data_IF_468390151901
#
_entry.id   IF_468390151901
#
_cell.length_a   1.000
_cell.length_b   1.000
_cell.length_c   1.000
_cell.angle_alpha   90.00
_cell.angle_beta   90.00
_cell.angle_gamma   90.00
#
_symmetry.space_group_name_H-M   'P 1'
#
loop_
_entity.id
_entity.type
_entity.pdbx_description
1 polymer ?
#
# COMPACT_ATOMS: atom_id res chain seq x y z
N UNK A 1 -4.83 -2.85 -0.69
CA UNK A 1 -3.88 -2.15 -0.47
C UNK A 1 -3.03 -1.94 0.47
N UNK A 2 -2.27 -1.96 0.40
CA UNK A 2 -1.23 -2.04 1.59
C UNK A 2 -1.04 -0.31 2.32
N UNK A 3 -0.94 -0.40 3.95
CA UNK A 3 -1.39 0.86 4.40
C UNK A 3 -0.56 1.65 4.18
N UNK A 4 0.98 1.28 3.91
CA UNK A 4 1.72 2.03 3.37
C UNK A 4 1.24 2.83 2.06
N UNK A 5 0.80 2.08 1.13
CA UNK A 5 0.48 2.67 -0.05
C UNK A 5 -0.72 4.01 0.28
N UNK A 6 -2.17 3.48 0.96
CA UNK A 6 -3.06 4.07 1.11
C UNK A 6 -3.21 5.11 2.06
N UNK A 7 -2.08 5.15 2.73
CA UNK A 7 -1.41 6.65 3.52
C UNK A 7 -0.25 7.25 2.76
N UNK A 8 -0.08 7.18 1.65
CA UNK A 8 0.51 8.20 0.67
C UNK A 8 -0.60 9.23 0.42
N UNK A 9 0.15 10.14 0.40
CA UNK A 9 -0.51 11.88 0.25
C UNK A 9 -1.37 11.46 -1.14
N UNK A 10 -0.60 11.47 -2.10
CA UNK A 10 -1.52 11.51 -3.53
C UNK A 10 -1.07 9.88 -4.57
N UNK A 11 -1.05 9.08 -3.08
CA UNK A 11 -0.27 7.48 -4.17
C UNK A 11 0.46 8.36 -5.55
N UNK A 12 1.41 8.70 -5.41
CA UNK A 12 2.44 8.88 -6.35
C UNK A 12 4.01 9.33 -5.24
N UNK A 13 5.07 9.21 -6.07
CA UNK A 13 6.09 9.47 -5.81
C UNK A 13 6.62 10.81 -5.66
N UNK A 14 7.57 11.28 -5.07
CA UNK A 14 8.18 13.16 -4.90
C UNK A 14 9.03 13.03 -5.93
N UNK A 15 9.05 14.07 -6.98
CA UNK A 15 10.66 13.74 -8.22
C UNK A 15 11.35 14.41 -7.91
N UNK A 16 12.67 14.48 -8.54
CA UNK A 16 13.00 15.73 -8.38
C UNK A 16 12.89 16.35 -9.43
N UNK A 17 13.69 17.41 -9.78
CA UNK A 17 13.64 18.45 -11.17
C UNK A 17 14.05 17.98 -12.25
N UNK A 18 14.58 16.43 -12.09
CA UNK A 18 14.83 15.70 -13.60
C UNK A 18 14.06 14.69 -13.83
N UNK A 19 12.99 14.33 -12.88
CA UNK A 19 11.96 13.53 -12.93
C UNK A 19 12.34 12.35 -12.14
N UNK A 20 13.18 11.75 -11.52
CA UNK A 20 13.62 10.42 -10.62
C UNK A 20 12.84 10.53 -9.69
N UNK A 21 12.28 9.50 -9.37
CA UNK A 21 11.33 9.40 -8.03
C UNK A 21 12.45 9.33 -6.78
N UNK A 22 12.31 10.74 -6.03
CA UNK A 22 13.28 10.35 -4.99
C UNK A 22 12.52 9.95 -3.43
N UNK A 23 11.67 9.38 -3.22
CA UNK A 23 11.06 8.76 -1.89
C UNK A 23 9.29 9.32 -2.12
N UNK A 24 8.72 7.83 -1.59
CA UNK A 24 7.06 7.94 -1.70
C UNK A 24 6.70 8.68 0.11
N UNK A 25 5.87 9.52 -0.51
CA UNK A 25 5.45 10.25 1.04
C UNK A 25 4.33 9.30 1.31
N UNK A 26 4.78 9.48 3.22
CA UNK A 26 3.72 8.79 3.71
C UNK A 26 3.03 9.67 4.95
N UNK A 27 1.92 9.98 5.36
CA UNK A 27 1.47 11.01 6.28
C UNK A 27 0.69 10.61 6.67
N UNK A 28 0.14 10.88 8.10
CA UNK A 28 -0.84 9.92 8.88
C UNK A 28 -1.07 8.96 8.80
N UNK A 29 -0.59 8.27 9.15
CA UNK A 29 -0.68 6.83 8.92
C UNK A 29 -1.56 6.12 10.13
N UNK A 30 -1.45 7.12 11.54
CA UNK A 30 -2.20 5.93 12.11
C UNK A 30 -3.46 6.28 12.09
N UNK A 31 -4.00 7.48 11.93
CA UNK A 31 -5.47 7.48 11.90
C UNK A 31 -6.65 6.77 10.89
N UNK A 32 -7.59 5.84 11.22
CA UNK A 32 -8.28 4.85 9.75
C UNK A 32 -9.12 6.15 9.28
N UNK A 33 -10.00 5.46 8.23
CA UNK A 33 -10.80 6.37 7.50
C UNK A 33 -11.17 6.21 6.27
N UNK A 34 -11.28 7.74 5.77
CA UNK A 34 -11.52 7.85 4.27
C UNK A 34 -10.57 9.13 4.10
N UNK A 35 -9.86 8.48 2.68
CA UNK A 35 -8.81 9.23 1.96
C UNK A 35 -9.28 9.65 1.12
N UNK A 36 -9.20 10.94 0.45
CA UNK A 36 -9.38 12.03 -0.78
C UNK A 36 -7.82 11.92 -1.65
N UNK A 37 -7.49 11.15 -2.92
CA UNK A 37 -6.53 11.41 -3.94
C UNK A 37 -7.75 12.02 -5.00
N UNK A 38 -6.52 12.46 -5.93
CA UNK A 38 -6.54 12.62 -7.64
C UNK A 38 -5.92 11.70 -8.06
N UNK A 39 -7.13 10.89 -8.93
CA UNK A 39 -6.08 10.04 -10.09
C UNK A 39 -7.11 10.20 -11.66
N UNK A 40 -5.86 10.33 -12.26
CA UNK A 40 -6.28 11.01 -13.18
C UNK A 40 -7.71 11.98 -13.79
N UNK A 41 -6.92 13.17 -12.61
CA UNK A 41 -8.17 14.39 -12.63
C UNK A 41 -9.44 14.19 -12.08
N UNK A 42 -9.51 12.84 -11.59
CA UNK A 42 -11.04 12.61 -10.49
C UNK A 42 -10.61 12.46 -9.24
N UNK A 43 -11.24 13.03 -8.54
CA UNK A 43 -11.73 12.76 -7.22
C UNK A 43 -11.59 10.84 -6.63
N UNK A 44 -10.47 10.53 -5.87
CA UNK A 44 -11.14 9.12 -5.39
C UNK A 44 -10.73 9.06 -4.21
N UNK A 45 -12.15 8.61 -3.77
CA UNK A 45 -12.26 8.07 -2.53
C UNK A 45 -11.23 6.71 -2.00
N UNK A 46 -10.77 6.56 -0.68
CA UNK A 46 -9.74 5.21 -0.20
C UNK A 46 -10.07 4.94 0.78
N UNK A 47 -10.16 3.95 0.83
CA UNK A 47 -9.97 3.50 2.64
C UNK A 47 -9.37 3.50 3.50
N UNK A 48 -8.92 4.00 4.49
CA UNK A 48 -7.05 3.32 4.86
C UNK A 48 -7.57 2.62 6.56
N UNK A 49 -6.51 1.79 6.31
CA UNK A 49 -6.52 1.02 7.92
C UNK A 49 -4.66 0.71 7.95
N UNK A 50 -4.89 0.41 9.47
CA UNK A 50 -3.32 0.38 9.62
C UNK A 50 -3.25 -1.06 9.39
N UNK A 51 -1.76 -1.29 9.63
CA UNK A 51 -1.59 -2.71 9.50
C UNK A 51 -2.10 -3.32 10.58
N UNK A 52 -1.88 -3.06 11.72
CA UNK A 52 -2.81 -3.39 13.19
C UNK A 52 -4.22 -3.84 12.98
N UNK A 53 -4.90 -2.75 12.51
CA UNK A 53 -5.97 -2.76 12.42
C UNK A 53 -6.86 -4.03 11.40
N UNK A 54 -6.06 -4.16 10.09
CA UNK A 54 -6.43 -5.23 9.22
C UNK A 54 -6.02 -6.26 9.88
N UNK A 55 -4.72 -6.58 10.38
CA UNK A 55 -4.54 -8.45 10.92
C UNK A 55 -5.26 -8.57 12.25
N UNK A 56 -5.55 -7.43 13.06
CA UNK A 56 -5.94 -7.68 14.42
C UNK A 56 -7.70 -7.58 14.27
N UNK A 57 -8.30 -7.38 12.99
CA UNK A 57 -9.33 -7.54 12.46
C UNK A 57 -9.62 -8.72 12.20
N UNK A 58 -8.93 -9.62 11.39
CA UNK A 58 -9.31 -11.07 11.60
C UNK A 58 -9.04 -11.73 12.33
N UNK A 59 -8.03 -11.52 13.29
CA UNK A 59 -7.73 -12.24 14.33
C UNK A 59 -9.12 -12.94 15.12
N UNK A 60 -9.75 -11.11 16.05
CA UNK A 60 -10.49 -10.30 16.65
C UNK A 60 -11.99 -11.48 16.07
N UNK A 61 -12.01 -11.46 14.56
CA UNK A 61 -13.41 -12.32 14.00
C UNK A 61 -13.04 -13.40 13.93
N UNK A 62 -12.75 -14.26 14.38
CA UNK A 62 -12.38 -15.72 14.33
C UNK A 62 -11.29 -16.03 13.51
N UNK A 63 -10.83 -15.64 12.41
CA UNK A 63 -9.70 -16.21 11.76
C UNK A 63 -8.51 -16.42 12.19
N UNK A 64 -7.95 -17.37 11.57
CA UNK A 64 -6.13 -17.63 12.19
C UNK A 64 -5.92 -17.09 10.64
N UNK A 65 -4.51 -16.48 11.25
CA UNK A 65 -3.71 -16.16 9.74
C UNK A 65 -2.53 -17.20 9.67
N UNK A 66 -2.96 -17.47 8.28
CA UNK A 66 -2.03 -18.59 7.88
C UNK A 66 -0.65 -18.09 7.19
N UNK A 67 -0.73 -16.68 6.10
CA UNK A 67 0.49 -16.29 5.28
C UNK A 67 0.43 -14.82 5.36
N UNK A 68 1.24 -14.25 5.68
CA UNK A 68 1.15 -12.36 5.30
C UNK A 68 2.45 -12.38 4.04
N UNK A 69 1.94 -11.54 3.18
CA UNK A 69 2.75 -11.57 1.89
C UNK A 69 2.86 -10.03 1.43
N UNK A 70 3.71 -9.31 1.65
CA UNK A 70 3.94 -7.83 1.08
C UNK A 70 4.14 -8.16 -0.69
N UNK A 71 3.21 -8.39 -1.31
CA UNK A 71 3.82 -8.93 -2.82
C UNK A 71 4.83 -8.22 -3.65
N UNK A 72 5.60 -8.02 -4.30
CA UNK A 72 6.72 -7.64 -5.16
C UNK A 72 7.06 -8.26 -6.05
N UNK A 73 7.13 -7.21 -7.38
CA UNK A 73 7.34 -7.55 -8.65
C UNK A 73 8.63 -8.60 -8.34
N UNK A 74 8.48 -10.01 -9.42
CA UNK A 74 9.54 -10.92 -9.64
C UNK A 74 10.73 -10.04 -10.49
N UNK A 75 11.46 -11.05 -9.65
CA UNK A 75 13.30 -10.06 -10.61
C UNK A 75 13.12 -10.22 -12.02
N UNK A 76 12.26 -11.01 -13.08
CA UNK A 76 11.90 -10.84 -14.76
C UNK A 76 11.35 -10.17 -15.00
N UNK A 77 10.59 -9.05 -13.95
CA UNK A 77 9.96 -7.58 -14.11
C UNK A 77 10.64 -6.59 -13.99
N UNK A 78 11.76 -6.52 -13.64
CA UNK A 78 12.58 -5.70 -13.30
C UNK A 78 13.01 -4.34 -14.63
N UNK A 79 12.99 -5.32 -15.47
CA UNK A 79 13.01 -4.69 -16.36
C UNK A 79 12.56 -3.44 -17.53
N UNK A 80 11.05 -3.91 -16.99
CA UNK A 80 9.84 -2.72 -17.43
C UNK A 80 10.26 -1.85 -16.58
N UNK A 81 9.93 -0.14 -17.42
CA UNK A 81 9.93 0.96 -16.78
C UNK A 81 9.35 0.96 -15.60
N UNK A 82 9.90 1.23 -14.20
CA UNK A 82 8.89 1.90 -13.10
C UNK A 82 9.19 0.71 -12.20
N UNK A 83 9.33 -0.40 -12.93
CA UNK A 83 9.05 -1.47 -11.62
C UNK A 83 10.10 -1.63 -10.28
N UNK A 84 11.20 -0.84 -11.21
CA UNK A 84 11.79 -1.26 -9.90
C UNK A 84 11.91 -0.05 -8.96
N UNK A 85 10.99 0.82 -9.18
CA UNK A 85 10.69 1.48 -7.64
C UNK A 85 9.80 0.58 -6.78
N UNK A 86 8.86 -0.43 -7.86
CA UNK A 86 8.03 -1.12 -6.84
C UNK A 86 8.34 -1.93 -5.56
N UNK A 87 9.96 -2.13 -5.37
CA UNK A 87 10.50 -2.54 -4.74
C UNK A 87 10.97 -1.46 -3.33
N UNK A 88 10.92 -0.58 -3.44
CA UNK A 88 11.28 0.71 -2.95
C UNK A 88 9.87 0.57 -1.49
N UNK A 89 8.63 0.03 -1.99
CA UNK A 89 7.88 0.67 -1.02
C UNK A 89 6.81 -0.60 -1.61
N UNK A 90 5.76 -1.25 -0.72
CA UNK A 90 4.96 -1.94 -0.76
C UNK A 90 3.52 -1.32 -1.12
N UNK A 91 3.00 -1.83 -2.40
CA UNK A 91 1.76 -1.38 -2.73
C UNK A 91 0.54 -2.52 -2.29
N UNK A 92 0.62 -3.74 -2.16
CA UNK A 92 -0.17 -4.71 -2.22
C UNK A 92 -0.09 -5.48 -0.66
N UNK A 93 -1.00 -5.83 -0.60
CA UNK A 93 -0.52 -6.67 1.59
C UNK A 93 -1.78 -8.12 1.06
N UNK A 94 -0.91 -9.35 0.89
CA UNK A 94 -1.92 -10.32 0.91
C UNK A 94 -1.71 -10.97 1.94
N UNK A 95 -3.23 -11.41 2.67
CA UNK A 95 -3.44 -12.07 3.85
C UNK A 95 -3.97 -13.65 3.35
N UNK A 96 -3.85 -14.63 3.79
CA UNK A 96 -4.38 -15.96 3.85
C UNK A 96 -4.62 -15.92 5.31
N UNK A 97 -6.00 -15.94 5.28
CA UNK A 97 -6.70 -16.42 7.01
C UNK A 97 -7.50 -17.64 6.52
N UNK A 98 -7.52 -18.59 7.73
CA UNK A 98 -9.29 -19.45 7.75
C UNK A 98 -10.03 -19.17 8.73
N UNK A 99 -11.08 -19.30 8.54
CA UNK A 99 -11.85 -19.31 9.96
C UNK A 99 -12.15 -20.46 10.34
N UNK A 100 -12.21 -20.21 11.89
CA UNK A 100 -12.12 -21.00 12.59
C UNK A 100 -13.59 -21.81 13.27
#
# INVERSE_FOLDING_TARGET
KHPVFTAGINQDWIYSDDGTAQFWPVDNYYPPGERHTNFLDYDVVKQHHTLTQILMGLLHNGFTLQAVEEAMPSPDMLDIPGMKDELRRPMMLLVKAQKR
#
